data_IF_919428226000
#
_entry.id   IF_919428226000
#
_cell.length_a   1.000
_cell.length_b   1.000
_cell.length_c   1.000
_cell.angle_alpha   90.00
_cell.angle_beta   90.00
_cell.angle_gamma   90.00
#
_symmetry.space_group_name_H-M   'P 1'
#
loop_
_entity.id
_entity.type
_entity.pdbx_description
1 polymer ?
#
# COMPACT_ATOMS: atom_id res chain seq x y z
N UNK A 1 -31.79 -15.83 13.52
CA UNK A 1 -30.33 -16.70 13.10
C UNK A 1 -30.72 -16.38 11.19
N UNK A 2 -31.80 -16.56 10.91
CA UNK A 2 -31.74 -16.65 9.31
C UNK A 2 -32.40 -15.46 8.80
N UNK A 3 -32.94 -14.46 9.79
CA UNK A 3 -32.77 -13.02 8.87
C UNK A 3 -31.91 -12.30 9.12
N UNK A 4 -30.74 -12.29 10.30
CA UNK A 4 -29.03 -11.69 10.24
C UNK A 4 -28.55 -12.31 9.20
N UNK A 5 -28.75 -13.95 8.74
CA UNK A 5 -28.05 -14.62 7.69
C UNK A 5 -28.26 -14.00 6.66
N UNK A 6 -30.06 -13.72 6.10
CA UNK A 6 -29.89 -13.10 4.99
C UNK A 6 -29.86 -11.64 5.17
N UNK A 7 -29.71 -10.84 5.57
CA UNK A 7 -28.83 -9.29 6.37
C UNK A 7 -27.25 -9.59 5.90
N UNK A 8 -26.83 -10.18 5.89
CA UNK A 8 -26.01 -10.32 5.80
C UNK A 8 -25.11 -10.88 4.39
N UNK A 9 -25.69 -11.63 3.58
CA UNK A 9 -25.97 -12.51 2.44
C UNK A 9 -26.21 -10.51 1.26
N UNK A 10 -27.19 -10.16 1.83
CA UNK A 10 -27.47 -9.30 0.85
C UNK A 10 -26.57 -8.12 0.86
N UNK A 11 -25.88 -7.86 2.39
CA UNK A 11 -24.79 -7.12 2.33
C UNK A 11 -23.79 -7.25 1.50
N UNK A 12 -23.32 -8.31 1.82
CA UNK A 12 -22.27 -9.16 0.79
C UNK A 12 -22.46 -8.38 -0.50
N UNK A 13 -23.69 -9.18 -1.39
CA UNK A 13 -23.71 -8.79 -2.49
C UNK A 13 -24.12 -6.97 -3.33
N UNK A 14 -24.55 -6.56 -2.20
CA UNK A 14 -24.27 -5.15 -2.19
C UNK A 14 -22.75 -4.37 -2.55
N UNK A 15 -21.75 -5.10 -0.81
CA UNK A 15 -20.77 -4.53 -1.19
C UNK A 15 -19.85 -5.07 -2.24
N UNK A 16 -20.10 -6.35 -2.96
CA UNK A 16 -19.39 -7.25 -4.84
C UNK A 16 -19.69 -5.99 -5.43
N UNK A 17 -21.05 -5.39 -5.28
CA UNK A 17 -21.62 -4.94 -6.66
C UNK A 17 -21.09 -3.53 -6.86
N UNK A 18 -20.72 -2.95 -5.60
CA UNK A 18 -19.76 -1.39 -5.52
C UNK A 18 -18.87 -1.88 -5.47
N UNK A 19 -17.83 -2.37 -5.35
CA UNK A 19 -16.32 -2.12 -5.15
C UNK A 19 -15.70 -3.30 -6.15
N UNK A 20 -16.22 -4.49 -6.37
CA UNK A 20 -15.45 -5.54 -6.62
C UNK A 20 -15.69 -6.02 -7.91
N UNK A 21 -17.39 -5.69 -8.59
CA UNK A 21 -17.82 -5.90 -9.69
C UNK A 21 -17.95 -4.89 -10.86
N UNK A 22 -17.08 -5.29 -12.09
CA UNK A 22 -16.84 -4.84 -13.42
C UNK A 22 -18.43 -4.83 -14.17
N UNK A 23 -18.47 -3.63 -15.32
CA UNK A 23 -19.92 -3.62 -16.18
C UNK A 23 -19.10 -4.18 -17.36
N UNK A 24 -19.74 -5.51 -17.48
CA UNK A 24 -19.70 -6.17 -18.90
C UNK A 24 -19.94 -5.54 -20.09
N UNK A 25 -19.60 -6.00 -20.88
CA UNK A 25 -19.82 -5.38 -22.36
C UNK A 25 -21.59 -5.35 -22.66
N UNK A 26 -22.32 -6.22 -22.00
CA UNK A 26 -24.22 -6.54 -21.96
C UNK A 26 -24.39 -4.88 -21.05
N UNK A 27 -23.54 -3.87 -20.54
CA UNK A 27 -24.13 -3.48 -19.68
C UNK A 27 -24.39 -3.60 -18.28
N UNK A 28 -24.34 -5.30 -17.99
CA UNK A 28 -24.73 -5.60 -16.90
C UNK A 28 -23.54 -5.79 -16.07
N UNK A 29 -23.20 -5.52 -14.83
CA UNK A 29 -22.29 -6.18 -13.77
C UNK A 29 -21.89 -7.63 -13.75
N UNK A 30 -20.82 -7.75 -13.46
CA UNK A 30 -19.92 -8.77 -13.23
C UNK A 30 -20.73 -9.64 -11.71
N UNK A 31 -21.12 -10.99 -11.80
CA UNK A 31 -21.31 -11.09 -10.74
C UNK A 31 -20.35 -11.75 -9.99
N UNK A 32 -20.52 -12.63 -8.68
CA UNK A 32 -19.33 -13.04 -8.08
C UNK A 32 -17.98 -14.44 -8.98
N UNK A 33 -19.07 -15.08 -10.02
CA UNK A 33 -18.74 -16.22 -10.49
C UNK A 33 -18.01 -15.83 -11.88
N UNK A 34 -18.51 -14.73 -12.40
CA UNK A 34 -17.73 -13.86 -13.11
C UNK A 34 -16.27 -13.03 -13.52
N UNK A 35 -16.10 -12.75 -12.11
CA UNK A 35 -15.08 -11.21 -12.11
C UNK A 35 -14.36 -12.88 -11.30
N UNK A 36 -14.26 -14.11 -10.12
CA UNK A 36 -13.73 -15.41 -10.19
C UNK A 36 -12.74 -15.58 -11.38
N UNK A 37 -13.98 -15.98 -12.50
CA UNK A 37 -13.55 -16.72 -13.67
C UNK A 37 -12.36 -15.80 -14.26
N UNK A 38 -12.61 -14.22 -14.55
CA UNK A 38 -11.65 -13.21 -14.69
C UNK A 38 -10.29 -13.41 -14.20
N UNK A 39 -10.25 -13.82 -13.08
CA UNK A 39 -9.37 -13.84 -11.93
C UNK A 39 -8.83 -15.34 -12.44
N UNK A 40 -9.34 -16.52 -12.59
CA UNK A 40 -8.93 -17.22 -13.31
C UNK A 40 -7.79 -17.52 -14.37
N UNK A 41 -8.73 -17.26 -15.29
CA UNK A 41 -8.32 -16.77 -17.04
C UNK A 41 -6.74 -16.07 -16.53
N UNK A 42 -6.60 -14.97 -16.47
CA UNK A 42 -4.96 -13.84 -15.78
C UNK A 42 -4.28 -15.10 -15.34
N UNK A 43 -4.85 -15.98 -14.44
CA UNK A 43 -3.68 -16.94 -14.14
C UNK A 43 -2.96 -17.83 -14.62
N UNK A 44 -3.78 -18.28 -15.73
CA UNK A 44 -4.26 -19.89 -16.40
C UNK A 44 -3.32 -19.09 -17.27
N UNK A 45 -3.51 -17.81 -18.33
CA UNK A 45 -2.81 -17.16 -19.21
C UNK A 45 -1.41 -16.99 -18.60
N UNK A 46 -0.97 -16.74 -17.25
CA UNK A 46 0.49 -16.52 -17.12
C UNK A 46 1.24 -17.94 -16.94
N UNK A 47 0.00 -19.15 -16.69
CA UNK A 47 0.81 -20.30 -15.89
C UNK A 47 -0.21 -21.54 -16.76
N UNK A 48 0.13 -21.40 -17.91
CA UNK A 48 -0.26 -22.95 -19.52
C UNK A 48 -0.12 -23.97 -18.89
N UNK A 49 1.10 -24.31 -18.33
CA UNK A 49 1.77 -25.72 -17.67
C UNK A 49 0.53 -25.98 -16.20
N UNK A 50 0.42 -24.79 -15.30
CA UNK A 50 -0.78 -25.13 -14.07
C UNK A 50 -2.50 -24.89 -14.22
N UNK A 51 -2.92 -25.30 -15.37
CA UNK A 51 -3.81 -24.69 -16.15
C UNK A 51 -4.67 -25.47 -15.80
N UNK A 52 -4.58 -27.04 -15.33
CA UNK A 52 -5.26 -28.16 -14.55
C UNK A 52 -5.80 -27.72 -12.99
N UNK A 53 -4.38 -27.35 -12.16
CA UNK A 53 -4.55 -27.41 -11.28
C UNK A 53 -5.40 -25.77 -10.44
N UNK A 54 -4.96 -25.05 -11.31
CA UNK A 54 -5.75 -23.34 -11.38
C UNK A 54 -7.09 -23.66 -11.59
N UNK A 55 -7.83 -24.49 -12.54
CA UNK A 55 -8.62 -25.47 -12.16
C UNK A 55 -9.36 -25.93 -11.47
N UNK A 56 -8.80 -26.73 -10.96
CA UNK A 56 -9.68 -27.41 -9.61
C UNK A 56 -9.09 -26.65 -8.55
N UNK A 57 -8.40 -25.68 -8.21
CA UNK A 57 -8.65 -25.31 -6.82
C UNK A 57 -9.59 -23.67 -7.21
N UNK A 58 -9.82 -23.19 -8.23
CA UNK A 58 -11.19 -22.61 -8.54
C UNK A 58 -12.45 -23.32 -8.60
N UNK A 59 -12.37 -24.52 -8.83
CA UNK A 59 -13.48 -25.36 -9.24
C UNK A 59 -13.68 -25.84 -7.52
N UNK A 60 -13.05 -26.32 -6.88
CA UNK A 60 -12.53 -26.67 -5.01
C UNK A 60 -13.42 -25.49 -4.37
N UNK A 61 -12.25 -24.37 -4.42
CA UNK A 61 -12.33 -23.63 -3.17
C UNK A 61 -12.68 -22.50 -3.40
N UNK A 62 -12.32 -21.96 -4.54
CA UNK A 62 -12.42 -20.40 -4.91
C UNK A 62 -14.54 -19.97 -5.12
N UNK A 63 -15.12 -20.81 -6.42
CA UNK A 63 -16.02 -20.57 -7.14
C UNK A 63 -17.24 -20.76 -5.39
N UNK A 64 -16.68 -21.73 -4.80
CA UNK A 64 -17.71 -22.01 -3.53
C UNK A 64 -17.50 -20.93 -2.33
N UNK A 65 -16.73 -20.06 -2.87
CA UNK A 65 -16.13 -18.98 -1.31
C UNK A 65 -15.59 -19.55 -0.24
N UNK A 66 -14.74 -20.73 -0.42
CA UNK A 66 -14.13 -21.15 0.61
C UNK A 66 -12.69 -20.40 1.09
N UNK A 67 -12.27 -20.27 -0.38
CA UNK A 67 -11.19 -19.56 0.06
C UNK A 67 -11.12 -17.79 -1.35
N UNK A 68 -10.65 -16.90 -0.98
CA UNK A 68 -10.50 -16.04 -1.72
C UNK A 68 -9.11 -15.39 -2.31
N UNK A 69 -9.26 -15.28 -3.36
CA UNK A 69 -7.71 -14.85 -3.88
C UNK A 69 -7.56 -13.45 -3.10
N UNK A 70 -6.55 -12.83 -3.13
CA UNK A 70 -6.17 -11.00 -3.07
C UNK A 70 -7.72 -10.30 -3.14
N UNK A 71 -8.01 -9.26 -2.47
CA UNK A 71 -9.16 -8.62 -3.18
C UNK A 71 -8.58 -7.56 -4.02
N UNK A 72 -7.51 -7.80 -4.46
CA UNK A 72 -7.21 -6.83 -5.35
C UNK A 72 -7.28 -7.34 -6.51
N UNK A 73 -6.84 -8.78 -6.56
CA UNK A 73 -6.95 -9.41 -7.77
C UNK A 73 -8.43 -9.67 -8.15
N UNK A 74 -9.80 -9.54 -6.82
CA UNK A 74 -10.75 -9.45 -7.20
C UNK A 74 -11.03 -8.15 -8.20
N UNK A 75 -10.95 -7.30 -7.36
CA UNK A 75 -11.13 -5.78 -8.17
C UNK A 75 -10.60 -5.79 -9.61
N UNK A 76 -9.29 -6.12 -9.58
CA UNK A 76 -8.45 -5.58 -10.92
C UNK A 76 -7.56 -6.69 -12.15
N UNK A 77 -8.45 -7.99 -11.21
CA UNK A 77 -8.16 -9.24 -11.91
C UNK A 77 -7.93 -9.00 -13.57
N UNK A 78 -7.19 -9.62 -14.40
CA UNK A 78 -7.24 -9.73 -15.73
C UNK A 78 -6.42 -8.14 -16.71
N UNK A 79 -6.86 -7.48 -17.31
CA UNK A 79 -6.15 -6.81 -17.78
C UNK A 79 -5.57 -5.46 -17.09
N UNK A 80 -6.11 -4.94 -16.43
CA UNK A 80 -5.44 -3.94 -15.16
C UNK A 80 -4.18 -4.62 -14.73
N UNK A 81 -4.18 -5.29 -13.77
CA UNK A 81 -3.10 -6.70 -13.12
C UNK A 81 -1.95 -6.43 -14.43
N UNK A 82 -2.27 -7.14 -15.39
CA UNK A 82 -1.40 -7.31 -16.14
C UNK A 82 -0.55 -5.98 -16.63
N UNK A 83 -1.38 -4.84 -17.18
CA UNK A 83 -0.02 -3.48 -16.88
C UNK A 83 0.22 -2.95 -16.08
N UNK A 84 -0.49 -2.98 -14.87
CA UNK A 84 0.16 -2.50 -13.39
C UNK A 84 0.38 -3.58 -12.74
N UNK A 85 1.38 -4.41 -12.41
CA UNK A 85 1.68 -5.61 -11.44
C UNK A 85 1.32 -5.44 -9.64
N UNK A 86 1.06 -3.98 -9.62
CA UNK A 86 1.11 -4.16 -8.35
C UNK A 86 -0.31 -3.74 -7.81
N UNK A 87 -1.13 -3.34 -8.87
CA UNK A 87 -2.63 -3.69 -8.71
C UNK A 87 -3.51 -5.21 -7.96
N UNK A 88 -2.13 -6.02 -7.94
CA UNK A 88 -1.99 -7.21 -7.24
C UNK A 88 -2.04 -7.15 -5.39
N UNK A 89 -1.63 -6.31 -5.17
CA UNK A 89 -0.41 -5.81 -3.66
C UNK A 89 -1.34 -5.20 -2.87
N UNK A 90 -1.68 -5.67 -1.42
CA UNK A 90 -3.20 -4.83 -1.00
C UNK A 90 -2.12 -3.40 -0.36
N UNK A 91 -1.04 -3.75 0.63
CA UNK A 91 -0.32 -3.53 0.76
C UNK A 91 1.06 -3.17 0.68
N UNK A 92 1.92 -1.47 0.91
CA UNK A 92 3.07 -1.65 0.64
C UNK A 92 3.32 -0.94 1.94
N UNK A 93 5.52 -0.63 2.19
CA UNK A 93 5.97 0.41 2.81
C UNK A 93 7.29 0.42 2.05
N UNK A 94 7.61 1.72 2.70
CA UNK A 94 9.07 2.23 2.28
C UNK A 94 9.17 3.43 3.21
N UNK A 95 10.70 4.37 3.38
CA UNK A 95 10.86 5.25 3.40
C UNK A 95 10.65 6.57 2.93
N UNK A 96 10.53 7.62 3.77
CA UNK A 96 10.83 9.07 3.31
C UNK A 96 11.97 9.38 3.23
N UNK A 97 13.06 8.76 2.26
CA UNK A 97 14.97 8.67 2.34
C UNK A 97 15.10 9.04 1.26
N UNK A 98 14.08 9.69 -0.29
CA UNK A 98 14.18 9.96 -1.33
C UNK A 98 13.50 10.68 -1.71
N UNK A 99 13.84 11.86 -3.12
CA UNK A 99 12.77 12.52 -3.82
C UNK A 99 11.41 12.18 -4.03
N UNK A 100 11.97 10.87 -4.93
CA UNK A 100 10.66 10.01 -5.71
C UNK A 100 9.84 9.24 -4.39
N UNK A 101 9.88 9.23 -3.51
CA UNK A 101 9.09 8.75 -2.54
C UNK A 101 7.47 9.19 -2.36
N UNK A 102 7.53 10.67 -2.62
CA UNK A 102 6.46 11.08 -2.45
C UNK A 102 5.41 10.86 -4.24
N UNK A 103 6.17 10.54 -5.14
CA UNK A 103 5.40 10.09 -6.37
C UNK A 103 4.83 9.06 -6.35
N UNK A 104 6.14 8.16 -5.88
CA UNK A 104 5.91 6.40 -5.54
C UNK A 104 4.54 6.25 -4.91
N UNK A 105 4.54 6.98 -3.71
CA UNK A 105 3.75 6.58 -2.53
C UNK A 105 2.13 7.06 -3.10
N UNK A 106 2.33 8.12 -3.69
CA UNK A 106 1.16 8.55 -4.63
C UNK A 106 0.73 7.69 -5.59
N UNK A 107 1.35 7.42 -6.71
CA UNK A 107 1.31 6.41 -7.71
C UNK A 107 0.93 4.97 -7.29
N UNK A 108 0.85 4.45 -6.03
CA UNK A 108 1.20 3.56 -5.28
C UNK A 108 -0.56 3.04 -5.06
N UNK A 109 -1.17 4.60 -4.26
CA UNK A 109 -2.29 4.97 -3.50
C UNK A 109 -3.49 5.01 -4.54
N UNK A 110 -3.21 5.56 -5.59
CA UNK A 110 -4.01 5.35 -7.15
C UNK A 110 -3.84 4.29 -7.26
N UNK A 111 -3.37 2.97 -7.60
CA UNK A 111 -3.46 1.98 -8.12
C UNK A 111 -3.83 0.91 -7.23
N UNK A 112 -4.32 1.43 -6.07
CA UNK A 112 -4.92 0.85 -5.16
C UNK A 112 -4.33 0.10 -3.72
N UNK A 113 -2.95 0.43 -3.47
CA UNK A 113 -2.52 0.23 -2.92
C UNK A 113 -2.38 1.02 -1.69
N UNK A 114 -2.48 0.27 -0.11
CA UNK A 114 -2.39 1.07 1.15
C UNK A 114 -0.51 1.53 1.54
N UNK A 115 -0.09 2.22 2.13
CA UNK A 115 0.52 2.87 2.29
C UNK A 115 1.57 2.76 4.14
N UNK A 116 2.67 1.94 4.04
CA UNK A 116 3.04 2.21 5.47
C UNK A 116 4.04 2.97 5.44
N UNK A 117 5.11 3.71 5.52
CA UNK A 117 5.88 4.79 5.53
C UNK A 117 6.64 5.21 6.91
N UNK A 118 7.85 5.34 6.93
CA UNK A 118 8.67 5.97 7.55
C UNK A 118 9.29 7.55 7.51
N UNK A 119 8.86 8.27 8.39
CA UNK A 119 9.43 9.88 8.27
C UNK A 119 10.43 9.52 9.63
N UNK A 120 11.20 8.58 10.36
CA UNK A 120 12.34 8.94 11.30
C UNK A 120 13.17 9.53 10.71
N UNK A 121 14.10 10.28 11.56
CA UNK A 121 14.81 11.19 10.92
C UNK A 121 15.94 10.88 10.79
N UNK A 122 16.36 9.91 10.81
CA UNK A 122 17.19 9.01 10.05
C UNK A 122 17.33 8.89 8.29
N UNK A 123 16.21 8.61 8.43
CA UNK A 123 15.24 8.43 6.90
C UNK A 123 15.44 9.65 5.75
N UNK A 124 14.56 10.49 6.79
CA UNK A 124 14.36 12.48 6.46
C UNK A 124 15.62 13.39 5.77
N UNK A 125 16.49 12.76 6.56
CA UNK A 125 18.13 13.13 6.28
C UNK A 125 18.44 12.69 5.63
N UNK A 126 18.32 11.72 4.65
CA UNK A 126 18.74 10.92 3.33
C UNK A 126 18.20 12.32 1.85
N UNK A 127 16.93 12.87 2.66
CA UNK A 127 16.64 13.56 1.57
C UNK A 127 17.70 14.72 0.91
N UNK A 128 17.83 15.10 -0.29
CA UNK A 128 18.63 16.19 -0.87
C UNK A 128 18.44 18.06 0.41
N UNK A 129 19.21 18.68 0.40
CA UNK A 129 19.33 19.80 0.98
C UNK A 129 18.03 20.86 0.20
N UNK A 130 17.32 21.73 1.35
CA UNK A 130 16.20 22.47 0.65
C UNK A 130 16.94 23.45 -0.28
N UNK A 131 16.74 24.20 -1.50
CA UNK A 131 16.94 25.14 -2.40
C UNK A 131 17.28 26.56 -1.25
N UNK A 132 17.85 27.43 -1.56
CA UNK A 132 17.72 28.20 -0.65
C UNK A 132 17.15 29.70 -0.97
N UNK A 133 16.67 30.93 -0.27
CA UNK A 133 15.24 31.65 -0.88
C UNK A 133 15.95 32.64 -1.87
N UNK A 134 17.03 32.79 -1.81
CA UNK A 134 17.83 33.10 -3.17
C UNK A 134 18.16 32.49 -4.24
N UNK A 135 18.54 31.47 -3.99
CA UNK A 135 17.98 30.58 -5.24
C UNK A 135 16.50 30.39 -6.10
N UNK A 136 15.28 30.41 -4.70
CA UNK A 136 13.44 30.00 -5.21
C UNK A 136 13.86 31.29 -6.08
N UNK A 137 14.04 32.77 -5.51
CA UNK A 137 13.72 34.01 -6.06
C UNK A 137 14.51 33.70 -7.42
N UNK A 138 15.39 33.52 -7.57
CA UNK A 138 15.94 33.62 -9.23
C UNK A 138 15.63 32.68 -10.26
N UNK A 139 14.49 32.09 -9.54
CA UNK A 139 14.41 30.40 -10.75
C UNK A 139 14.14 30.90 -12.10
N UNK A 140 14.14 30.54 -13.04
CA UNK A 140 13.26 30.26 -14.47
C UNK A 140 11.79 29.28 -14.49
N UNK A 141 11.18 29.86 -14.73
CA UNK A 141 10.09 29.43 -14.61
C UNK A 141 9.32 28.41 -16.35
N UNK A 142 9.51 26.88 -15.84
CA UNK A 142 9.36 25.65 -16.53
C UNK A 142 7.87 25.38 -16.73
N UNK A 143 7.09 25.04 -17.49
CA UNK A 143 5.85 24.18 -17.90
C UNK A 143 6.06 23.36 -17.83
N UNK A 144 4.89 22.20 -17.05
CA UNK A 144 5.50 21.05 -16.93
C UNK A 144 3.88 20.79 -17.14
N UNK A 145 3.15 19.90 -18.48
CA UNK A 145 1.69 19.57 -19.05
C UNK A 145 1.51 17.86 -18.50
N UNK A 146 0.55 18.16 -17.74
CA UNK A 146 0.14 16.54 -16.64
C UNK A 146 -0.78 15.85 -17.46
N UNK A 147 0.08 14.58 -17.69
CA UNK A 147 -0.51 13.54 -18.75
C UNK A 147 -1.79 13.37 -17.95
N UNK A 148 -3.03 12.68 -18.39
CA UNK A 148 -4.48 11.98 -18.02
C UNK A 148 -3.85 10.51 -17.72
N UNK A 149 -2.85 10.13 -16.64
CA UNK A 149 -2.56 8.88 -16.49
C UNK A 149 -1.81 8.89 -14.86
N UNK A 150 -2.33 8.16 -14.25
CA UNK A 150 -1.94 7.89 -12.61
C UNK A 150 -0.30 8.58 -12.74
N UNK A 151 0.45 8.26 -13.53
CA UNK A 151 1.80 8.20 -13.79
C UNK A 151 1.89 9.65 -14.10
N UNK A 152 1.33 10.05 -14.98
CA UNK A 152 1.39 11.70 -15.07
C UNK A 152 1.30 12.63 -13.62
N UNK A 153 0.36 11.84 -13.19
CA UNK A 153 -0.26 13.07 -12.02
C UNK A 153 0.78 12.46 -10.85
N UNK A 154 1.98 11.88 -10.78
CA UNK A 154 2.66 10.94 -9.48
C UNK A 154 3.91 11.90 -10.13
N UNK A 155 4.14 12.32 -11.28
CA UNK A 155 5.28 12.74 -12.06
C UNK A 155 5.06 14.11 -12.19
N UNK A 156 4.01 14.83 -11.72
CA UNK A 156 3.84 16.44 -11.74
C UNK A 156 4.26 16.36 -10.13
N UNK A 157 3.68 15.61 -9.04
CA UNK A 157 4.63 15.60 -7.73
C UNK A 157 5.75 15.65 -8.05
N UNK A 158 6.40 14.38 -8.26
CA UNK A 158 7.85 14.61 -8.43
C UNK A 158 8.42 15.77 -9.07
N UNK A 159 8.52 16.27 -10.40
CA UNK A 159 9.07 17.53 -10.48
C UNK A 159 8.75 18.66 -9.95
N UNK A 160 7.84 18.53 -8.72
CA UNK A 160 7.35 19.77 -7.80
C UNK A 160 8.12 19.84 -6.71
N UNK A 161 8.14 18.56 -6.13
CA UNK A 161 9.12 18.00 -5.05
C UNK A 161 10.70 18.17 -5.49
N UNK A 162 11.12 17.57 -6.40
CA UNK A 162 13.11 17.97 -6.60
C UNK A 162 12.70 18.90 -7.41
N UNK A 163 11.98 20.19 -7.61
CA UNK A 163 12.67 21.43 -7.71
C UNK A 163 13.06 22.18 -6.65
N UNK A 164 12.60 21.42 -5.33
CA UNK A 164 12.42 22.04 -4.02
C UNK A 164 13.58 21.92 -3.60
N UNK A 165 13.95 20.29 -3.92
CA UNK A 165 14.73 19.29 -3.19
C UNK A 165 15.93 18.73 -4.48
N UNK A 166 16.96 19.70 -4.89
CA UNK A 166 17.35 19.04 -5.91
C UNK A 166 18.60 18.28 -5.76
N UNK A 167 19.14 17.34 -7.15
CA UNK A 167 19.85 16.65 -6.63
C UNK A 167 21.38 17.53 -7.19
N UNK A 168 21.21 18.06 -8.31
CA UNK A 168 21.98 18.81 -8.70
C UNK A 168 21.91 20.59 -9.01
N UNK A 169 22.63 21.40 -9.39
CA UNK A 169 22.70 22.92 -9.45
C UNK A 169 21.58 23.31 -10.90
N UNK A 170 21.41 22.44 -11.37
CA UNK A 170 20.55 22.16 -12.89
C UNK A 170 19.04 22.25 -12.52
N UNK A 171 19.00 21.58 -11.39
CA UNK A 171 17.58 21.19 -11.02
C UNK A 171 17.25 22.38 -9.62
N UNK A 172 18.12 22.93 -9.40
CA UNK A 172 17.61 24.19 -8.64
C UNK A 172 17.84 25.05 -9.43
N UNK A 173 17.71 25.34 -10.77
CA UNK A 173 17.73 26.65 -11.26
C UNK A 173 15.95 26.62 -11.97
N UNK A 174 15.12 25.92 -11.34
CA UNK A 174 13.57 25.81 -11.66
C UNK A 174 12.49 25.99 -11.18
N UNK A 175 11.65 27.30 -11.36
CA UNK A 175 10.16 26.40 -11.02
C UNK A 175 9.73 26.23 -11.61
N UNK A 176 8.19 25.18 -11.00
CA UNK A 176 7.32 24.47 -12.14
C UNK A 176 6.15 25.05 -12.17
N UNK A 177 5.97 25.13 -13.39
CA UNK A 177 4.19 25.67 -13.31
C UNK A 177 3.37 24.59 -14.22
N UNK A 178 2.24 24.39 -13.66
CA UNK A 178 1.60 23.49 -13.81
C UNK A 178 0.41 23.55 -15.32
N UNK A 179 0.25 22.84 -16.19
CA UNK A 179 -0.97 22.84 -17.27
C UNK A 179 -1.69 21.90 -17.06
N UNK A 180 -2.89 21.74 -17.02
CA UNK A 180 -3.74 20.80 -16.28
C UNK A 180 -4.58 20.23 -17.80
N UNK A 181 -4.68 20.69 -18.95
CA UNK A 181 -5.36 20.43 -19.91
C UNK A 181 -5.22 19.34 -20.28
N UNK A 182 -4.64 18.72 -20.47
CA UNK A 182 -5.01 17.08 -20.47
C UNK A 182 -5.73 16.21 -19.91
N UNK A 183 -5.71 16.71 -18.81
CA UNK A 183 -6.71 15.99 -17.47
C UNK A 183 -8.45 15.86 -17.56
N UNK A 184 -8.91 14.85 -17.89
CA UNK A 184 -10.06 14.68 -18.13
C UNK A 184 -10.71 14.96 -17.05
N UNK A 185 -11.98 15.93 -17.48
CA UNK A 185 -12.67 16.75 -16.28
C UNK A 185 -13.54 15.68 -15.34
N UNK A 186 -13.73 16.88 -14.28
CA UNK A 186 -14.93 15.38 -13.13
C UNK A 186 -15.66 15.06 -14.04
N UNK A 187 -16.20 13.66 -13.85
CA UNK A 187 -17.38 12.84 -13.61
C UNK A 187 -17.04 12.07 -15.27
N UNK A 188 -16.25 12.39 -16.18
CA UNK A 188 -15.55 11.59 -16.82
C UNK A 188 -15.33 9.88 -16.76
N UNK A 189 -15.85 9.27 -17.53
CA UNK A 189 -15.95 7.34 -16.85
C UNK A 189 -14.24 6.88 -17.10
N UNK A 190 -13.98 6.51 -16.04
CA UNK A 190 -12.56 5.59 -15.90
C UNK A 190 -12.44 4.14 -16.54
N UNK A 191 -11.71 3.30 -16.85
CA UNK A 191 -11.63 2.13 -17.79
C UNK A 191 -11.69 0.70 -16.77
N UNK A 192 -11.72 1.04 -15.41
CA UNK A 192 -11.65 -0.01 -14.08
C UNK A 192 -12.58 0.64 -13.95
N UNK A 193 -13.35 1.11 -13.94
CA UNK A 193 -14.73 1.62 -12.67
C UNK A 193 -14.97 2.69 -12.41
N UNK A 194 -16.07 3.55 -12.37
CA UNK A 194 -15.68 4.90 -11.74
C UNK A 194 -15.89 6.19 -12.19
N UNK A 195 -15.54 7.03 -12.11
CA UNK A 195 -15.56 8.42 -12.31
C UNK A 195 -14.30 9.37 -12.32
N UNK A 196 -13.87 9.84 -12.90
CA UNK A 196 -12.19 11.14 -12.68
C UNK A 196 -13.18 12.17 -11.67
N UNK A 197 -12.37 12.44 -10.82
CA UNK A 197 -12.31 13.55 -10.23
C UNK A 197 -12.46 14.93 -10.36
N UNK A 198 -11.62 14.92 -11.60
CA UNK A 198 -11.54 16.29 -12.35
C UNK A 198 -9.80 16.74 -12.27
N UNK A 199 -9.27 17.67 -12.79
CA UNK A 199 -7.91 17.91 -12.61
C UNK A 199 -7.82 19.03 -11.07
N UNK A 200 -8.69 19.15 -10.24
CA UNK A 200 -8.89 20.21 -9.63
C UNK A 200 -8.20 19.41 -7.98
N UNK A 201 -8.78 18.27 -7.17
CA UNK A 201 -7.82 17.81 -6.49
C UNK A 201 -6.80 17.65 -6.72
N UNK A 202 -5.83 17.45 -7.95
CA UNK A 202 -4.18 17.57 -8.08
C UNK A 202 -3.63 18.86 -7.87
N UNK A 203 -4.48 19.94 -8.49
CA UNK A 203 -3.98 21.53 -8.18
C UNK A 203 -4.00 21.86 -7.01
N UNK A 204 -5.17 21.54 -6.42
CA UNK A 204 -5.01 21.45 -4.34
C UNK A 204 -3.81 20.76 -3.80
N UNK A 205 -3.38 19.67 -4.17
CA UNK A 205 -2.56 18.63 -3.86
C UNK A 205 -1.08 19.52 -4.01
N UNK A 206 -0.93 20.04 -4.93
CA UNK A 206 0.49 20.69 -5.39
C UNK A 206 0.25 21.98 -4.66
N UNK A 207 -0.74 23.00 -4.50
CA UNK A 207 -0.69 23.91 -3.87
C UNK A 207 0.13 23.93 -2.65
N UNK A 208 -0.75 23.19 -2.42
CA UNK A 208 -0.28 23.05 -0.22
C UNK A 208 0.99 21.75 -0.20
N UNK A 209 1.51 20.95 -0.99
CA UNK A 209 2.86 20.91 -1.21
C UNK A 209 3.83 21.90 -1.47
N UNK A 210 3.15 23.03 -2.07
CA UNK A 210 4.46 23.86 -2.51
C UNK A 210 3.88 24.94 -1.36
N UNK A 211 3.20 25.02 -1.05
CA UNK A 211 3.02 25.87 0.15
C UNK A 211 3.91 25.76 1.62
N UNK A 212 4.30 24.06 2.16
CA UNK A 212 4.94 23.51 3.00
C UNK A 212 6.53 23.60 2.32
N UNK A 213 6.73 23.86 1.14
CA UNK A 213 8.37 23.85 0.60
C UNK A 213 8.66 25.00 1.13
N UNK A 214 8.05 26.25 0.23
CA UNK A 214 8.29 27.63 0.56
C UNK A 214 7.65 27.89 1.62
N UNK A 215 7.09 27.66 2.91
CA UNK A 215 7.42 27.88 4.30
C UNK A 215 8.70 27.50 4.93
N UNK A 216 9.22 26.21 4.59
CA UNK A 216 10.64 25.33 4.74
C UNK A 216 11.55 26.88 4.39
N UNK A 217 11.67 26.92 2.71
CA UNK A 217 12.69 28.08 2.48
C UNK A 217 12.66 29.40 3.14
N UNK A 218 11.37 29.82 3.35
CA UNK A 218 10.96 31.22 4.07
C UNK A 218 11.65 31.34 5.19
N UNK A 219 11.80 30.12 5.94
CA UNK A 219 12.34 29.71 7.47
C UNK A 219 13.57 29.84 7.34
N UNK A 220 14.15 29.48 6.27
CA UNK A 220 15.93 29.46 6.30
C UNK A 220 16.07 27.90 6.50
N UNK A 221 15.71 27.06 6.22
CA UNK A 221 15.60 25.82 6.68
C UNK A 221 16.51 25.21 5.83
N UNK A 222 17.45 24.27 5.75
CA UNK A 222 18.63 23.59 4.85
C UNK A 222 17.62 22.76 4.66
N UNK A 223 17.05 21.40 5.61
CA UNK A 223 16.43 20.27 5.18
C UNK A 223 14.76 20.13 6.10
N UNK A 224 14.01 18.97 4.97
CA UNK A 224 12.32 19.05 5.66
C UNK A 224 12.96 18.77 6.67
N UNK A 225 11.65 18.86 7.52
CA UNK A 225 11.37 17.72 9.05
C UNK A 225 10.65 16.96 8.95
N UNK A 226 10.45 15.56 9.62
CA UNK A 226 9.69 14.71 9.54
C UNK A 226 8.13 15.18 9.47
N UNK A 227 7.67 15.94 10.01
CA UNK A 227 6.29 16.51 10.29
C UNK A 227 5.91 17.08 8.86
N UNK A 228 6.91 17.73 8.45
CA UNK A 228 7.10 18.29 6.76
C UNK A 228 6.50 17.58 5.98
N UNK A 229 7.47 16.26 5.66
CA UNK A 229 7.25 15.22 5.14
C UNK A 229 5.71 14.22 5.20
N UNK A 230 5.46 14.08 6.43
CA UNK A 230 4.23 13.65 7.00
C UNK A 230 2.94 14.43 6.48
N UNK A 231 3.17 15.76 7.01
CA UNK A 231 1.74 16.64 6.04
C UNK A 231 1.95 17.10 4.33
N UNK A 232 3.01 16.85 4.10
CA UNK A 232 3.16 16.93 2.32
C UNK A 232 2.66 15.66 1.58
N UNK A 233 2.86 14.39 2.21
CA UNK A 233 2.28 13.34 1.88
C UNK A 233 0.54 13.01 2.26
N UNK A 234 0.02 13.68 3.47
CA UNK A 234 -1.00 13.40 3.73
C UNK A 234 -1.98 14.37 2.84
N UNK A 235 -1.69 15.64 2.18
CA UNK A 235 -1.75 16.24 1.17
C UNK A 235 -2.23 15.61 -0.55
N UNK A 236 -1.18 14.60 -0.74
CA UNK A 236 -0.93 13.97 -1.72
C UNK A 236 -2.48 12.85 -1.41
N UNK A 237 -2.54 12.02 -0.62
CA UNK A 237 -2.98 11.32 -0.08
C UNK A 237 -4.42 11.36 0.03
N UNK A 238 -4.79 12.71 0.37
CA UNK A 238 -6.11 13.20 0.03
C UNK A 238 -6.67 13.32 -1.17
N UNK A 239 -5.73 13.93 -2.27
CA UNK A 239 -5.83 13.95 -3.79
C UNK A 239 -6.39 12.47 -4.28
N UNK A 240 -5.55 11.33 -3.84
CA UNK A 240 -5.85 9.92 -3.96
C UNK A 240 -7.25 9.61 -3.68
N UNK A 241 -7.51 9.59 -2.50
CA UNK A 241 -8.56 9.35 -1.81
C UNK A 241 -9.96 10.19 -2.82
N UNK A 242 -9.65 11.48 -3.10
CA UNK A 242 -10.97 12.06 -3.91
C UNK A 242 -11.09 11.54 -5.42
N UNK A 243 -10.01 10.76 -5.59
CA UNK A 243 -9.78 9.76 -7.07
C UNK A 243 -10.58 8.45 -6.46
N UNK A 244 -10.89 8.48 -5.80
CA UNK A 244 -12.25 7.43 -5.48
C UNK A 244 -10.69 6.11 -5.06
N UNK A 245 -9.78 5.87 -4.95
CA UNK A 245 -8.48 5.06 -4.46
C UNK A 245 -8.69 4.82 -3.40
N UNK A 246 -7.36 4.15 -2.94
CA UNK A 246 -7.36 3.90 -1.29
C UNK A 246 -6.58 5.07 -0.84
N UNK A 247 -7.50 5.77 0.35
CA UNK A 247 -6.16 6.53 1.08
C UNK A 247 -5.63 6.11 2.19
N UNK A 248 -5.38 4.31 2.74
CA UNK A 248 -5.29 3.74 3.87
C UNK A 248 -3.56 3.84 3.75
N UNK A 249 -2.90 5.07 5.01
CA UNK A 249 -1.57 4.98 5.53
C UNK A 249 -1.48 5.17 7.04
N UNK A 250 -0.06 4.56 7.25
CA UNK A 250 0.27 4.51 8.75
C UNK A 250 1.93 5.35 8.25
N UNK A 251 2.31 6.54 9.38
CA UNK A 251 3.53 7.18 9.41
C UNK A 251 4.40 6.26 10.66
N UNK A 252 5.46 6.13 10.27
CA UNK A 252 6.29 5.55 11.50
C UNK A 252 7.13 6.65 12.09
N UNK A 253 7.39 7.27 12.95
CA UNK A 253 8.45 8.13 13.40
C UNK A 253 9.57 8.02 14.73
N UNK A 254 10.06 8.67 15.21
CA UNK A 254 11.23 8.07 16.10
C UNK A 254 10.42 8.86 17.31
N UNK A 255 10.46 8.06 18.63
CA UNK A 255 9.98 8.33 20.09
C UNK A 255 10.17 9.77 20.31
N UNK A 256 11.43 9.79 20.13
CA UNK A 256 12.36 11.48 20.64
C UNK A 256 12.01 12.51 19.75
N UNK A 257 10.77 12.28 18.52
CA UNK A 257 10.34 13.35 17.49
C UNK A 257 9.10 13.96 18.40
N UNK A 258 9.48 15.24 18.86
CA UNK A 258 8.30 15.89 20.18
C UNK A 258 6.79 16.74 18.60
N UNK A 259 7.43 17.22 17.49
CA UNK A 259 6.28 17.64 16.56
C UNK A 259 5.68 16.66 15.91
N UNK A 260 6.41 15.26 15.69
CA UNK A 260 5.49 13.98 15.18
C UNK A 260 5.07 13.11 16.66
N UNK A 261 4.81 13.48 17.55
CA UNK A 261 4.63 12.61 19.02
C UNK A 261 3.17 13.65 19.35
N UNK A 262 3.46 15.00 19.12
CA UNK A 262 2.11 15.76 19.42
C UNK A 262 1.39 16.01 17.45
N UNK A 263 1.30 16.10 17.04
CA UNK A 263 1.36 16.09 15.57
C UNK A 263 -0.42 16.27 15.15
N UNK A 264 -1.17 15.09 16.39
CA UNK A 264 -2.54 14.72 16.32
C UNK A 264 -3.06 15.33 17.68
N UNK A 265 -2.48 16.62 18.38
CA UNK A 265 -3.45 17.23 20.03
C UNK A 265 -3.68 18.29 18.90
N UNK A 266 -4.18 18.22 20.68
CA UNK A 266 -5.27 20.05 20.62
C UNK A 266 -5.95 20.03 19.65
N UNK A 267 -6.44 20.78 18.53
CA UNK A 267 -7.33 20.91 17.66
C UNK A 267 -7.19 20.92 15.96
N UNK A 268 -6.02 19.65 16.44
CA UNK A 268 -5.30 19.07 15.02
C UNK A 268 -6.39 19.09 13.89
N UNK A 269 -7.40 18.47 14.19
CA UNK A 269 -8.30 18.49 13.13
C UNK A 269 -9.18 19.78 11.94
N UNK A 270 -9.11 20.83 12.93
CA UNK A 270 -9.23 22.33 12.70
C UNK A 270 -8.28 22.72 11.90
N UNK A 271 -6.90 22.20 12.64
CA UNK A 271 -5.45 23.17 11.73
C UNK A 271 -5.14 22.61 10.88
N UNK A 272 -5.12 20.99 11.16
CA UNK A 272 -4.40 20.46 10.37
C UNK A 272 -5.25 18.88 9.75
N UNK A 273 -6.40 19.16 9.14
CA UNK A 273 -7.01 18.46 8.91
C UNK A 273 -6.58 17.58 7.34
N UNK A 274 -5.59 17.36 6.95
CA UNK A 274 -5.07 16.48 6.07
C UNK A 274 -4.84 15.05 7.10
N UNK A 275 -3.85 15.30 8.41
CA UNK A 275 -3.36 14.19 9.46
C UNK A 275 -4.16 13.30 9.79
N UNK A 276 -5.56 13.49 9.40
CA UNK A 276 -6.85 12.63 9.49
C UNK A 276 -6.54 11.36 8.56
N UNK A 277 -5.86 11.01 7.37
CA UNK A 277 -5.04 10.48 6.36
C UNK A 277 -4.46 9.67 7.01
N UNK A 278 -3.80 9.66 7.50
CA UNK A 278 -2.77 8.88 8.02
C UNK A 278 -3.00 7.99 10.32
N UNK A 279 -2.58 6.96 10.08
CA UNK A 279 -2.77 6.66 11.85
C UNK A 279 -0.65 6.69 11.35
N UNK A 280 -0.44 6.98 12.91
CA UNK A 280 1.07 7.72 12.94
C UNK A 280 1.12 6.70 14.54
N UNK A 281 2.34 6.18 14.34
CA UNK A 281 2.52 5.28 15.89
C UNK A 281 4.29 5.82 15.83
N UNK A 282 4.65 5.50 17.06
CA UNK A 282 5.99 5.89 17.10
C UNK A 282 6.62 4.31 17.34
N UNK A 283 7.95 4.37 16.51
CA UNK A 283 8.53 3.35 16.89
C UNK A 283 9.64 2.48 17.62
N UNK A 284 9.56 2.00 18.10
CA UNK A 284 10.03 1.57 19.55
C UNK A 284 10.94 0.13 19.31
N UNK A 285 12.41 0.50 19.36
CA UNK A 285 13.14 -0.43 19.88
C UNK A 285 13.10 -1.34 20.86
N UNK A 286 13.07 -2.85 20.90
CA UNK A 286 12.82 -3.51 22.00
C UNK A 286 14.43 -3.32 22.94
N UNK A 287 15.49 -3.74 22.07
CA UNK A 287 16.63 -3.57 22.69
C UNK A 287 17.23 -2.22 23.35
N UNK A 288 17.38 -2.42 24.84
CA UNK A 288 18.02 -1.20 25.20
C UNK A 288 16.31 -0.25 25.72
N UNK A 289 15.81 -0.44 25.02
CA UNK A 289 14.15 0.51 26.08
C UNK A 289 13.77 0.25 27.08
N UNK A 290 14.58 1.46 28.23
CA UNK A 290 14.96 1.69 29.40
C UNK A 290 14.14 3.01 29.90
N UNK A 291 13.70 3.63 28.62
CA UNK A 291 12.58 4.95 28.92
C UNK A 291 11.28 4.86 29.25
N UNK A 292 10.79 4.39 30.10
CA UNK A 292 9.48 4.75 30.74
C UNK A 292 8.72 5.78 30.26
N UNK A 293 9.20 7.04 30.17
CA UNK A 293 8.57 8.91 29.88
C UNK A 293 7.95 8.45 28.82
N UNK A 294 8.94 7.97 27.88
CA UNK A 294 8.45 7.90 26.15
C UNK A 294 6.75 7.64 26.20
N UNK A 295 7.01 6.27 27.10
CA UNK A 295 5.72 5.25 26.97
C UNK A 295 4.57 5.96 27.96
N UNK A 296 4.57 6.28 28.91
CA UNK A 296 4.24 7.11 29.59
C UNK A 296 2.94 8.19 28.88
N UNK A 297 3.98 9.55 27.74
CA UNK A 297 3.79 10.23 27.10
C UNK A 297 2.43 9.68 25.99
N UNK A 298 2.93 8.56 25.26
CA UNK A 298 2.74 8.22 24.62
C UNK A 298 1.22 7.43 24.57
N UNK A 299 0.96 6.47 25.82
CA UNK A 299 0.23 6.44 26.30
C UNK A 299 -1.33 8.12 26.86
N UNK A 300 -0.42 9.20 27.14
CA UNK A 300 -1.34 10.11 27.41
C UNK A 300 -1.78 11.04 26.56
N UNK A 301 -1.20 10.88 25.40
CA UNK A 301 -1.90 11.47 24.45
C UNK A 301 -2.75 10.52 23.44
N UNK A 302 -2.20 9.29 23.26
CA UNK A 302 -3.26 8.51 22.91
C UNK A 302 -4.56 7.88 23.09
N UNK A 303 -4.44 8.43 25.21
CA UNK A 303 -5.84 8.26 25.47
C UNK A 303 -6.77 9.47 25.65
N UNK A 304 -6.41 10.69 25.17
CA UNK A 304 -7.05 11.78 25.22
C UNK A 304 -7.60 11.86 23.73
N UNK A 305 -6.61 11.62 22.75
CA UNK A 305 -6.55 11.67 21.22
C UNK A 305 -6.52 10.49 20.21
N UNK A 306 -6.62 9.34 20.65
CA UNK A 306 -6.54 7.87 20.12
C UNK A 306 -5.21 7.45 19.35
N UNK A 307 -3.99 8.80 19.52
CA UNK A 307 -2.99 8.15 18.87
C UNK A 307 -1.80 9.23 19.41
N UNK A 308 -0.35 9.20 19.26
CA UNK A 308 0.03 7.72 18.52
C UNK A 308 -0.04 6.89 19.05
N UNK A 309 -0.25 5.63 18.24
CA UNK A 309 0.03 4.30 18.60
C UNK A 309 1.65 3.69 18.89
N UNK A 310 1.69 2.53 18.94
CA UNK A 310 3.10 2.03 19.48
C UNK A 310 3.23 0.96 17.84
N UNK A 311 5.14 0.93 17.66
CA UNK A 311 5.21 -0.45 16.57
C UNK A 311 6.38 0.02 17.37
N UNK A 312 6.42 -1.73 17.60
CA UNK A 312 7.37 -2.47 18.54
C UNK A 312 8.16 -3.24 17.93
N UNK A 313 10.08 -3.05 17.45
CA UNK A 313 10.66 -3.93 16.72
C UNK A 313 12.30 -3.76 17.62
N UNK A 314 13.18 -4.75 16.84
CA UNK A 314 14.04 -5.13 16.97
C UNK A 314 15.15 -4.37 16.27
N UNK A 315 14.68 -3.84 15.05
CA UNK A 315 15.32 -3.28 13.93
C UNK A 315 14.86 -2.03 13.72
N UNK A 316 15.10 -0.17 13.58
CA UNK A 316 14.77 0.84 13.30
C UNK A 316 14.48 0.42 12.03
N UNK A 317 15.21 -0.06 11.50
CA UNK A 317 14.99 -0.01 9.58
C UNK A 317 13.67 -0.80 9.45
N UNK A 318 12.89 -1.64 10.24
CA UNK A 318 11.91 -2.54 9.86
C UNK A 318 10.59 -1.97 10.11
N UNK A 319 9.87 -1.91 8.81
CA UNK A 319 8.46 -0.93 8.83
C UNK A 319 7.53 -1.98 8.72
N UNK A 320 6.12 -1.41 8.54
CA UNK A 320 4.52 -2.06 8.31
C UNK A 320 3.84 -1.59 7.45
N UNK A 321 3.09 -2.55 7.24
CA UNK A 321 2.03 -2.12 6.22
C UNK A 321 1.32 -1.19 6.86
N UNK A 322 0.07 -0.43 5.76
CA UNK A 322 -1.03 0.51 7.24
C UNK A 322 -1.96 0.14 8.26
N UNK A 323 -2.13 -1.40 8.24
CA UNK A 323 -2.90 -2.33 8.86
C UNK A 323 -1.84 -2.65 10.68
N UNK A 324 -0.37 -2.37 9.97
CA UNK A 324 0.32 -2.60 11.28
C UNK A 324 0.65 -4.01 12.15
N UNK A 325 -0.21 -5.00 10.88
CA UNK A 325 -0.28 -6.66 10.96
C UNK A 325 1.58 -7.36 10.43
N UNK A 326 2.05 -6.72 9.14
CA UNK A 326 3.29 -7.17 8.84
C UNK A 326 4.06 -5.87 8.67
N UNK A 327 5.25 -7.45 9.25
CA UNK A 327 6.88 -6.65 9.11
C UNK A 327 7.42 -6.58 7.44
N UNK A 328 7.52 -5.48 7.06
CA UNK A 328 8.21 -5.39 5.80
C UNK A 328 9.54 -4.59 6.41
N UNK A 329 10.57 -5.08 4.87
CA UNK A 329 11.66 -4.42 4.75
C UNK A 329 12.01 -4.10 3.79
N UNK A 330 12.20 -2.95 3.37
CA UNK A 330 11.63 -1.96 1.90
C UNK A 330 13.35 -1.90 1.88
N UNK A 331 14.45 -2.81 2.53
CA UNK A 331 15.83 -2.17 1.70
C UNK A 331 16.27 -3.27 0.52
N UNK A 332 16.92 -3.19 -0.57
CA UNK A 332 17.52 -4.63 -1.22
C UNK A 332 19.33 -3.88 -0.54
N UNK A 333 20.37 -4.99 -0.18
CA UNK A 333 21.35 -5.04 -0.33
C UNK A 333 21.86 -5.80 -1.57
N UNK A 334 22.63 -5.16 -2.25
CA UNK A 334 23.69 -5.68 -3.52
C UNK A 334 24.70 -6.43 -3.16
N UNK A 335 25.38 -7.13 -4.53
CA UNK A 335 26.51 -8.08 -4.00
C UNK A 335 27.78 -7.26 -3.32
N UNK A 336 27.69 -6.21 -3.68
CA UNK A 336 28.68 -5.15 -3.63
C UNK A 336 28.55 -4.47 -2.25
N UNK A 337 27.51 -4.91 -1.11
CA UNK A 337 27.16 -3.99 0.05
C UNK A 337 26.59 -3.03 0.09
N UNK A 338 25.87 -2.07 -1.18
CA UNK A 338 25.44 -1.23 -1.02
C UNK A 338 23.78 -1.65 -0.83
N UNK A 339 23.33 -0.60 -0.02
CA UNK A 339 21.88 -0.92 0.56
C UNK A 339 21.34 0.24 -0.19
N UNK A 340 20.24 0.07 -1.18
CA UNK A 340 19.18 0.96 -1.69
C UNK A 340 17.46 0.28 -0.95
N UNK A 341 16.88 1.49 -0.99
CA UNK A 341 15.53 1.27 -0.71
C UNK A 341 13.97 1.42 -1.82
N UNK A 342 13.32 0.81 -1.41
CA UNK A 342 12.33 1.04 -2.43
C UNK A 342 11.17 0.71 -1.72
N UNK A 343 10.19 -0.80 -2.09
CA UNK A 343 8.97 -0.82 -1.86
C UNK A 343 9.16 -2.33 -1.11
N UNK A 344 8.26 -2.49 -0.49
CA UNK A 344 8.08 -3.76 0.63
C UNK A 344 6.35 -4.21 -0.16
N UNK A 345 5.89 -5.14 -0.34
CA UNK A 345 4.41 -5.58 -0.94
C UNK A 345 4.05 -6.67 0.16
N UNK A 346 2.80 -6.68 0.64
CA UNK A 346 2.13 -7.92 0.78
C UNK A 346 1.31 -8.18 0.16
N UNK A 347 0.58 -9.86 -0.05
CA UNK A 347 -0.26 -10.37 -1.17
C UNK A 347 -0.72 -11.33 -0.02
N UNK A 348 -2.43 -11.43 0.45
CA UNK A 348 -3.09 -12.34 1.01
C UNK A 348 -4.32 -12.75 0.48
N UNK A 349 -4.50 -13.89 0.78
CA UNK A 349 -5.73 -14.85 0.29
C UNK A 349 -6.37 -15.07 1.85
N UNK A 350 -7.43 -15.28 1.49
CA UNK A 350 -8.44 -15.42 2.80
C UNK A 350 -9.67 -16.94 2.89
N UNK A 351 -9.00 -17.30 3.96
CA UNK A 351 -10.16 -19.07 4.00
C UNK A 351 -11.46 -18.29 5.22
N UNK A 352 -12.69 -18.52 4.73
CA UNK A 352 -13.98 -17.99 5.48
C UNK A 352 -14.04 -19.91 5.96
N UNK A 353 -13.59 -18.89 7.56
CA UNK A 353 -14.01 -20.54 8.48
C UNK A 353 -15.70 -21.09 8.58
N UNK A 354 -16.61 -20.45 7.98
CA UNK A 354 -17.50 -20.55 8.62
C UNK A 354 -18.59 -21.45 7.23
N UNK A 355 -17.83 -21.64 5.97
CA UNK A 355 -17.69 -22.83 4.93
C UNK A 355 -16.68 -23.90 5.06
N UNK A 356 -15.49 -23.98 5.88
CA UNK A 356 -14.66 -25.11 6.29
C UNK A 356 -15.34 -26.23 6.83
N UNK A 357 -16.03 -27.42 6.92
CA UNK A 357 -16.22 -28.75 7.33
C UNK A 357 -15.88 -29.35 7.93
N UNK A 358 -14.37 -29.70 8.25
CA UNK A 358 -13.33 -30.11 9.40
C UNK A 358 -12.10 -29.70 8.99
N UNK A 359 -11.08 -30.53 9.77
CA UNK A 359 -10.13 -30.33 10.13
C UNK A 359 -8.97 -30.71 8.78
N UNK A 360 -9.33 -31.56 8.02
CA UNK A 360 -8.68 -32.03 6.76
C UNK A 360 -9.48 -31.00 5.42
N UNK A 361 -10.54 -30.39 5.40
CA UNK A 361 -11.08 -29.59 4.20
C UNK A 361 -10.43 -28.14 4.97
N UNK A 362 -9.77 -27.61 6.02
CA UNK A 362 -9.48 -26.43 6.60
C UNK A 362 -8.29 -26.75 5.68
N UNK A 363 -7.29 -28.40 6.05
CA UNK A 363 -5.84 -28.34 5.20
C UNK A 363 -5.70 -28.12 4.00
N UNK A 364 -6.71 -28.88 3.15
CA UNK A 364 -7.12 -28.19 1.71
C UNK A 364 -7.32 -26.64 0.99
N UNK A 365 -8.11 -26.21 2.13
CA UNK A 365 -8.15 -24.99 1.83
C UNK A 365 -6.94 -23.85 1.95
N UNK A 366 -5.88 -24.07 3.34
CA UNK A 366 -4.81 -23.57 2.99
C UNK A 366 -3.43 -23.82 2.36
N UNK A 367 -3.63 -25.57 1.73
CA UNK A 367 -2.99 -25.49 0.82
C UNK A 367 -3.39 -24.80 -0.89
N UNK A 368 -4.96 -24.76 -1.09
CA UNK A 368 -5.29 -23.58 -1.84
C UNK A 368 -4.57 -22.42 -2.35
N UNK A 369 -5.19 -21.98 -0.96
CA UNK A 369 -5.01 -20.27 -0.58
C UNK A 369 -3.23 -20.25 -0.86
N UNK A 370 -2.31 -20.64 -0.43
CA UNK A 370 -0.71 -20.74 -0.61
C UNK A 370 -0.42 -21.50 -2.22
N UNK A 371 -0.67 -22.10 -2.80
CA UNK A 371 -0.80 -22.03 -4.11
C UNK A 371 -1.45 -20.78 -4.73
N UNK A 372 -2.67 -20.18 -4.69
CA UNK A 372 -2.62 -19.08 -5.02
C UNK A 372 -2.01 -17.87 -4.51
N UNK A 373 -1.45 -17.49 -3.43
CA UNK A 373 -0.99 -16.80 -3.24
C UNK A 373 0.45 -16.46 -3.46
N UNK A 374 1.10 -17.64 -3.87
CA UNK A 374 2.41 -18.01 -4.59
C UNK A 374 2.36 -17.56 -6.03
N UNK A 375 1.10 -17.80 -6.75
CA UNK A 375 0.94 -17.40 -8.18
C UNK A 375 0.96 -15.93 -7.81
N UNK A 376 0.35 -15.45 -7.24
CA UNK A 376 0.33 -13.91 -6.93
C UNK A 376 1.87 -13.32 -6.39
N UNK A 377 2.26 -13.89 -6.21
CA UNK A 377 3.60 -13.24 -5.64
C UNK A 377 5.09 -13.19 -6.80
N UNK A 378 4.04 -13.84 -8.08
CA UNK A 378 5.24 -13.63 -9.50
C UNK A 378 4.89 -12.79 -9.77
N UNK A 379 3.83 -11.49 -9.86
CA UNK A 379 3.67 -10.70 -10.66
C UNK A 379 4.53 -9.52 -9.77
N UNK A 380 5.90 -9.28 -10.50
CA UNK A 380 6.50 -8.44 -10.24
C UNK A 380 7.32 -7.50 -11.41
N UNK A 381 6.29 -7.04 -12.27
CA UNK A 381 6.75 -5.82 -13.13
C UNK A 381 6.32 -4.42 -11.93
N UNK A 382 6.99 -3.83 -11.43
CA UNK A 382 6.90 -2.70 -10.70
C UNK A 382 6.60 -1.53 -11.49
N UNK A 383 6.46 -1.26 -12.79
CA UNK A 383 6.05 -0.11 -13.68
C UNK A 383 7.02 0.92 -13.14
N UNK A 384 6.33 2.26 -12.49
CA UNK A 384 6.84 3.16 -12.57
C UNK A 384 7.90 3.33 -10.92
N UNK A 385 7.91 2.53 -9.88
CA UNK A 385 8.69 1.70 -8.65
C UNK A 385 10.10 1.72 -9.03
N UNK A 386 10.13 1.27 -10.34
CA UNK A 386 12.01 0.83 -10.28
C UNK A 386 12.44 -0.33 -9.96
N UNK A 387 14.06 -0.44 -10.16
CA UNK A 387 14.37 -1.95 -10.14
C UNK A 387 15.04 -2.00 -8.51
N UNK A 388 14.83 -1.33 -7.51
CA UNK A 388 15.02 -1.48 -6.60
C UNK A 388 13.95 -2.52 -5.81
N UNK A 389 12.58 -1.79 -5.89
CA UNK A 389 11.58 -2.23 -5.40
C UNK A 389 10.88 -3.61 -5.54
N UNK A 390 11.70 -4.13 -7.21
CA UNK A 390 11.59 -5.26 -7.98
C UNK A 390 12.03 -6.47 -7.61
N UNK A 391 13.70 -5.99 -7.07
CA UNK A 391 14.03 -7.29 -6.58
C UNK A 391 13.88 -7.49 -5.01
N UNK A 392 12.94 -6.01 -4.04
CA UNK A 392 12.80 -6.63 -3.13
C UNK A 392 11.31 -7.63 -2.78
N UNK A 393 10.77 -6.74 -3.88
CA UNK A 393 9.43 -7.83 -4.07
C UNK A 393 9.66 -9.64 -4.71
N UNK A 394 11.13 -9.63 -5.73
CA UNK A 394 11.15 -10.83 -5.76
C UNK A 394 12.05 -11.83 -4.81
N UNK A 395 12.64 -10.82 -3.83
CA UNK A 395 13.64 -11.31 -3.08
C UNK A 395 12.86 -12.21 -2.02
N UNK A 396 11.66 -11.40 -1.31
CA UNK A 396 10.71 -11.27 -0.13
C UNK A 396 9.59 -12.09 -0.65
N UNK A 397 9.09 -12.58 -1.57
CA UNK A 397 7.74 -12.86 -2.77
C UNK A 397 6.54 -13.38 -1.72
N UNK A 398 6.16 -12.32 -0.62
CA UNK A 398 5.55 -12.62 0.44
C UNK A 398 3.94 -13.44 0.01
N UNK A 399 3.74 -13.66 0.69
CA UNK A 399 1.92 -14.24 0.64
C UNK A 399 1.82 -14.84 2.32
N UNK A 400 0.14 -14.24 2.39
CA UNK A 400 -0.34 -14.58 3.91
C UNK A 400 -1.80 -15.55 3.26
N UNK A 401 -1.60 -15.78 4.33
CA UNK A 401 -2.91 -16.87 4.38
C UNK A 401 -3.53 -16.71 5.80
N UNK A 402 -4.82 -15.75 5.71
CA UNK A 402 -5.52 -15.39 6.69
C UNK A 402 -6.71 -16.31 6.55
N UNK A 403 -7.40 -16.28 7.93
CA UNK A 403 -8.52 -16.85 8.13
C UNK A 403 -9.86 -15.57 8.77
N UNK A 404 -10.83 -15.39 8.47
CA UNK A 404 -12.31 -14.67 8.73
C UNK A 404 -13.11 -15.70 9.09
N UNK A 405 -13.92 -15.15 10.50
CA UNK A 405 -14.87 -15.94 10.76
C UNK A 405 -14.34 -17.21 12.02
N UNK A 406 -13.12 -16.69 12.56
CA UNK A 406 -12.70 -17.70 13.56
C UNK A 406 -13.71 -18.39 14.48
N UNK A 407 -14.06 -17.39 15.06
CA UNK A 407 -15.02 -18.12 16.31
C UNK A 407 -16.51 -18.90 15.41
N UNK A 408 -16.42 -19.00 14.12
CA UNK A 408 -17.48 -19.67 13.61
C UNK A 408 -17.09 -21.08 13.71
N UNK A 409 -16.02 -21.59 14.03
CA UNK A 409 -15.54 -22.62 14.41
C UNK A 409 -14.48 -23.14 15.64
N UNK A 410 -14.67 -22.37 16.76
CA UNK A 410 -13.12 -21.98 17.41
C UNK A 410 -12.86 -23.32 17.90
N UNK A 411 -13.61 -24.37 18.21
CA UNK A 411 -13.11 -26.04 18.41
C UNK A 411 -11.75 -26.53 17.38
N UNK A 412 -12.05 -26.24 16.16
CA UNK A 412 -11.17 -26.90 15.03
C UNK A 412 -10.30 -25.96 14.86
N UNK A 413 -10.44 -24.42 15.12
CA UNK A 413 -9.31 -23.46 14.39
C UNK A 413 -8.26 -23.15 15.86
N UNK A 414 -9.23 -23.50 16.93
CA UNK A 414 -7.75 -23.29 18.20
C UNK A 414 -7.56 -24.37 18.65
N UNK A 415 -7.59 -25.93 17.83
CA UNK A 415 -6.71 -26.89 18.01
C UNK A 415 -5.12 -27.00 17.45
N UNK A 416 -4.05 -26.82 18.43
CA UNK A 416 -2.99 -26.75 17.79
C UNK A 416 -2.36 -27.51 16.79
N UNK A 417 -2.63 -28.95 16.88
CA UNK A 417 -2.03 -29.70 16.14
C UNK A 417 -2.69 -29.60 15.04
N UNK A 418 -3.85 -28.97 14.29
CA UNK A 418 -4.72 -28.91 13.20
C UNK A 418 -3.55 -27.62 12.95
N UNK A 419 -3.49 -26.84 13.59
CA UNK A 419 -2.92 -25.10 13.14
C UNK A 419 -1.59 -25.45 12.92
N UNK A 420 -0.64 -26.45 13.31
CA UNK A 420 0.73 -26.44 13.22
C UNK A 420 0.86 -27.51 11.67
N UNK A 421 0.22 -28.07 11.91
CA UNK A 421 -0.22 -28.78 10.17
C UNK A 421 -0.60 -28.02 8.94
N UNK A 422 -1.78 -27.15 9.45
CA UNK A 422 -1.91 -26.10 8.36
C UNK A 422 -0.83 -25.21 8.03
N UNK A 423 0.02 -24.78 9.05
CA UNK A 423 1.10 -23.87 8.93
C UNK A 423 2.00 -24.59 8.09
N UNK A 424 2.42 -26.29 9.11
CA UNK A 424 3.30 -26.52 7.17
C UNK A 424 2.72 -26.63 6.07
N UNK A 425 1.92 -27.08 5.67
CA UNK A 425 0.81 -27.39 4.75
C UNK A 425 1.40 -26.14 3.71
N UNK A 426 0.71 -24.75 3.99
CA UNK A 426 1.14 -23.83 3.60
C UNK A 426 2.47 -23.67 3.52
N UNK A 427 3.59 -23.57 4.60
CA UNK A 427 4.85 -23.22 3.53
C UNK A 427 5.45 -23.95 2.52
N UNK A 428 5.13 -25.72 2.96
CA UNK A 428 5.61 -26.87 1.92
C UNK A 428 4.70 -26.43 0.60
N UNK A 429 3.35 -26.26 0.58
CA UNK A 429 3.03 -26.05 -0.86
C UNK A 429 3.66 -24.40 -1.52
N UNK A 430 3.65 -23.62 -0.46
CA UNK A 430 4.82 -22.20 -1.60
C UNK A 430 5.83 -22.59 -1.34
N UNK A 431 6.94 -23.02 -0.88
CA UNK A 431 8.17 -24.16 -1.63
C UNK A 431 7.52 -25.05 -2.40
N UNK A 432 6.78 -25.58 -2.85
CA UNK A 432 6.47 -26.82 -4.15
C UNK A 432 5.97 -25.45 -5.67
N UNK A 433 5.26 -24.98 -5.44
CA UNK A 433 4.97 -23.86 -6.37
C UNK A 433 5.68 -22.93 -6.69
N UNK A 434 6.36 -22.45 -6.02
CA UNK A 434 8.39 -21.05 -6.03
C UNK A 434 9.05 -22.27 -7.07
N UNK A 435 8.77 -23.09 -6.54
CA UNK A 435 10.21 -24.18 -7.51
C UNK A 435 9.81 -24.27 -8.93
N UNK A 436 8.17 -24.40 -8.90
CA UNK A 436 7.74 -24.56 -10.12
C UNK A 436 7.49 -23.68 -11.42
N UNK A 437 7.41 -22.43 -10.50
CA UNK A 437 7.01 -21.37 -11.40
C UNK A 437 8.44 -20.25 -11.21
N UNK A 438 9.31 -20.75 -10.80
CA UNK A 438 10.90 -19.95 -11.00
C UNK A 438 10.52 -18.87 -10.24
N UNK A 439 10.01 -18.96 -9.14
CA UNK A 439 10.21 -17.80 -8.23
C UNK A 439 11.12 -18.06 -6.90
N UNK A 440 11.51 -17.48 -5.70
CA UNK A 440 12.05 -17.69 -4.30
C UNK A 440 10.58 -18.14 -3.33
N UNK A 441 10.61 -18.99 -2.41
CA UNK A 441 9.66 -18.90 -1.61
C UNK A 441 9.53 -17.86 -0.77
N UNK A 442 8.69 -17.63 -0.25
CA UNK A 442 8.09 -16.44 0.72
C UNK A 442 9.33 -16.68 1.93
N UNK A 443 9.28 -15.30 1.73
CA UNK A 443 10.63 -14.94 3.33
C UNK A 443 9.43 -14.95 4.56
N UNK A 444 10.22 -15.85 5.52
CA UNK A 444 9.41 -15.52 6.83
C UNK A 444 9.98 -14.52 7.79
#
# INVERSE_FOLDING_TARGET
METIMAQNEILGKVAFATQYSHIKKDGKRETYIDAMTRVKQMHQEKFPNLWTQIEAIFQGFVFPGVVFPSQRSTQFGGIAIKRNNMRMYNCTASYVDRVRFFAEGFWLLMSGCGVGFSVQKHHVDKLPNLITKDQRDNRLNLVHVIEDSIEGWAEAIHVLTKSYLPSNEDEAKHCISFHYDQVRPEGASISIGGVAPGPKVLEVAIEKVRFILDQAVNQGQSRLKPIQCFDMFMHISHAALLSSRRAATIALFSPDDEEMMTAKTGTWWQDNPQRAYANISAQILLDGFENKSVFTDIIANARQYGEPGFFFCYDREFSTNPCGEIGLYPTFKDDQGNVSSGWAVCNLNEIVVAKVRDADHLLQACKAAAFLGTLQASYTNTGYLGETTKKIIERDALLGVSMTGIMSNPNMIFDEMTLKQCSKAVHDKNVEIAKLININPALR
#
